data_IF_447623169051
#
_entry.id   IF_447623169051
#
_cell.length_a   1.000
_cell.length_b   1.000
_cell.length_c   1.000
_cell.angle_alpha   90.00
_cell.angle_beta   90.00
_cell.angle_gamma   90.00
#
_symmetry.space_group_name_H-M   'P 1'
#
loop_
_entity.id
_entity.type
_entity.pdbx_description
1 polymer ?
#
# COMPACT_ATOMS: atom_id res chain seq x y z
N UNK A 1 -25.63 47.56 -33.31
CA UNK A 1 -25.91 46.80 -32.34
C UNK A 1 -26.32 47.86 -30.89
N UNK A 2 -24.67 48.75 -30.73
CA UNK A 2 -25.15 49.62 -29.74
C UNK A 2 -25.78 50.71 -30.08
N UNK A 3 -25.47 51.26 -31.39
CA UNK A 3 -26.69 52.39 -31.55
C UNK A 3 -28.24 52.30 -31.81
N UNK A 4 -28.70 50.60 -31.60
CA UNK A 4 -30.11 50.40 -31.83
C UNK A 4 -30.46 50.64 -30.09
N UNK A 5 -29.35 50.44 -29.13
CA UNK A 5 -30.27 49.88 -27.73
C UNK A 5 -29.55 51.92 -27.46
N UNK A 6 -29.16 52.45 -27.75
CA UNK A 6 -29.07 54.57 -27.57
C UNK A 6 -30.02 54.84 -28.03
N UNK A 7 -30.83 54.37 -29.23
CA UNK A 7 -31.84 54.98 -29.56
C UNK A 7 -33.37 54.18 -28.82
N UNK A 8 -32.83 53.29 -28.44
CA UNK A 8 -34.16 52.74 -27.72
C UNK A 8 -34.94 53.75 -26.27
N UNK A 9 -33.14 53.77 -25.93
CA UNK A 9 -33.29 54.86 -24.40
C UNK A 9 -33.97 55.93 -24.65
N UNK A 10 -33.16 56.82 -25.63
CA UNK A 10 -33.86 57.74 -25.82
C UNK A 10 -34.94 58.32 -26.26
N UNK A 11 -35.78 57.34 -26.68
CA UNK A 11 -37.32 56.88 -26.86
C UNK A 11 -37.70 57.32 -25.78
N UNK A 12 -37.56 56.06 -25.39
CA UNK A 12 -38.73 55.59 -23.92
C UNK A 12 -37.78 57.12 -22.64
N UNK A 13 -36.96 57.80 -22.76
CA UNK A 13 -36.81 58.90 -22.00
C UNK A 13 -37.64 60.06 -22.17
N UNK A 14 -37.90 60.49 -23.32
CA UNK A 14 -38.96 61.31 -24.52
C UNK A 14 -39.98 61.02 -24.21
N UNK A 15 -41.02 59.20 -24.29
CA UNK A 15 -42.10 59.44 -23.98
C UNK A 15 -41.97 58.88 -22.14
N UNK A 16 -41.08 59.12 -21.33
CA UNK A 16 -41.42 59.44 -20.21
C UNK A 16 -41.51 60.74 -19.70
N UNK A 17 -40.93 61.42 -20.29
CA UNK A 17 -40.76 63.34 -20.34
C UNK A 17 -42.02 63.54 -20.58
N UNK A 18 -42.72 63.21 -21.80
CA UNK A 18 -44.05 63.85 -22.23
C UNK A 18 -44.93 63.37 -20.82
N UNK A 19 -45.51 62.15 -20.73
CA UNK A 19 -46.12 61.97 -19.29
C UNK A 19 -45.85 62.22 -17.96
N UNK A 20 -44.43 63.16 -17.96
CA UNK A 20 -44.60 63.50 -16.46
C UNK A 20 -45.37 65.25 -16.82
N UNK A 21 -45.01 65.74 -17.89
CA UNK A 21 -45.48 66.96 -17.89
C UNK A 21 -46.97 66.54 -18.58
N UNK A 22 -47.65 65.65 -18.76
CA UNK A 22 -49.33 65.37 -19.11
C UNK A 22 -49.26 65.68 -17.63
N UNK A 23 -49.03 64.58 -16.40
CA UNK A 23 -49.32 64.40 -15.01
C UNK A 23 -48.85 65.86 -14.27
N UNK A 24 -48.28 66.78 -14.70
CA UNK A 24 -47.91 67.95 -14.11
C UNK A 24 -48.98 69.08 -13.85
N UNK A 25 -50.19 69.35 -14.66
CA UNK A 25 -51.17 69.66 -14.85
C UNK A 25 -52.14 69.28 -13.47
N UNK A 26 -51.95 68.02 -12.81
CA UNK A 26 -53.30 67.33 -11.71
C UNK A 26 -51.65 67.04 -10.81
N UNK A 27 -51.38 68.26 -9.64
CA UNK A 27 -50.85 67.88 -8.48
C UNK A 27 -51.59 66.73 -7.43
N UNK A 28 -52.47 66.30 -7.56
CA UNK A 28 -52.88 64.83 -7.06
C UNK A 28 -52.66 63.55 -7.59
N UNK A 29 -52.32 63.70 -8.84
CA UNK A 29 -52.36 62.63 -9.93
C UNK A 29 -50.60 62.08 -10.15
N UNK A 30 -49.99 63.39 -9.97
CA UNK A 30 -48.79 63.74 -10.13
C UNK A 30 -48.07 62.71 -8.54
N UNK A 31 -48.67 63.31 -7.34
CA UNK A 31 -48.40 62.82 -6.13
C UNK A 31 -48.65 61.06 -6.00
N UNK A 32 -49.48 60.37 -6.18
CA UNK A 32 -50.05 59.20 -6.43
C UNK A 32 -49.45 58.34 -7.87
N UNK A 33 -48.80 58.84 -8.56
CA UNK A 33 -48.07 58.00 -9.44
C UNK A 33 -46.52 58.18 -9.14
N UNK A 34 -46.16 59.92 -8.82
CA UNK A 34 -44.52 59.04 -7.79
C UNK A 34 -44.41 58.26 -6.29
N UNK A 35 -45.70 58.17 -6.02
CA UNK A 35 -46.11 57.39 -4.42
C UNK A 35 -45.91 55.83 -4.99
N UNK A 36 -46.86 55.59 -6.11
CA UNK A 36 -46.94 53.99 -6.77
C UNK A 36 -45.61 53.31 -7.00
N UNK A 37 -44.91 54.11 -8.17
CA UNK A 37 -43.50 54.34 -8.91
C UNK A 37 -42.48 53.77 -7.91
N UNK A 38 -42.41 55.02 -6.52
CA UNK A 38 -41.57 54.63 -5.20
C UNK A 38 -42.30 53.28 -4.79
N UNK A 39 -42.98 53.21 -4.17
CA UNK A 39 -43.45 51.28 -3.83
C UNK A 39 -42.95 50.49 -5.04
N UNK A 40 -43.37 50.57 -6.24
CA UNK A 40 -42.98 49.64 -6.95
C UNK A 40 -41.34 49.54 -6.64
N UNK A 41 -40.35 50.38 -7.01
CA UNK A 41 -38.93 50.33 -7.05
C UNK A 41 -38.67 49.75 -5.56
N UNK A 42 -39.00 50.43 -4.73
CA UNK A 42 -38.99 49.81 -2.83
C UNK A 42 -39.28 48.41 -3.08
N UNK A 43 -40.71 48.12 -3.12
CA UNK A 43 -40.89 46.11 -3.43
C UNK A 43 -39.83 45.73 -4.35
N UNK A 44 -39.44 46.04 -5.32
CA UNK A 44 -38.37 45.33 -6.51
C UNK A 44 -37.23 45.19 -6.02
N UNK A 45 -36.57 46.29 -5.40
CA UNK A 45 -35.37 46.35 -4.91
C UNK A 45 -35.30 45.46 -3.72
N UNK A 46 -36.49 45.73 -2.39
CA UNK A 46 -36.38 44.89 -1.50
C UNK A 46 -36.84 42.94 -1.73
N UNK A 47 -37.43 42.92 -2.79
CA UNK A 47 -37.54 41.06 -3.22
C UNK A 47 -36.58 40.88 -3.58
N UNK A 48 -35.68 41.95 -4.43
CA UNK A 48 -34.26 41.26 -5.15
C UNK A 48 -33.10 40.64 -4.07
N UNK A 49 -32.96 41.75 -3.20
CA UNK A 49 -32.27 41.65 -1.88
C UNK A 49 -32.99 40.34 -1.30
N UNK A 50 -34.26 40.08 -0.60
CA UNK A 50 -34.26 39.01 -0.33
C UNK A 50 -34.43 37.50 -0.91
N UNK A 51 -34.81 37.66 -2.37
CA UNK A 51 -34.11 36.75 -3.48
C UNK A 51 -32.56 36.25 -3.51
N UNK A 52 -31.40 37.34 -3.42
CA UNK A 52 -30.54 37.35 -3.63
C UNK A 52 -29.52 36.62 -2.47
N UNK A 53 -30.23 37.05 -1.20
CA UNK A 53 -29.97 36.68 -0.05
C UNK A 53 -30.48 34.93 0.12
N UNK A 54 -31.61 34.76 0.18
CA UNK A 54 -31.87 33.35 -0.04
C UNK A 54 -31.21 32.70 -1.16
N UNK A 55 -30.80 32.73 -1.93
CA UNK A 55 -29.69 32.69 -3.57
C UNK A 55 -28.22 31.92 -2.44
N UNK A 56 -27.86 32.94 -2.16
CA UNK A 56 -26.15 33.26 -1.39
C UNK A 56 -26.74 31.83 0.10
N UNK A 57 -27.38 32.16 0.77
CA UNK A 57 -27.54 31.32 2.19
C UNK A 57 -27.62 29.75 1.61
N UNK A 58 -28.84 29.70 -0.04
CA UNK A 58 -29.18 28.16 0.01
C UNK A 58 -27.55 27.67 -0.76
N UNK A 59 -27.17 28.36 -1.73
CA UNK A 59 -25.58 27.99 -2.36
C UNK A 59 -24.50 27.91 -1.10
N UNK A 60 -24.50 28.65 0.01
CA UNK A 60 -23.56 28.56 0.78
C UNK A 60 -23.77 27.08 1.50
N UNK A 61 -24.91 27.14 2.15
CA UNK A 61 -25.34 25.55 2.72
C UNK A 61 -25.35 24.34 1.69
N UNK A 62 -25.51 24.20 0.38
CA UNK A 62 -24.98 23.03 -0.09
C UNK A 62 -23.65 23.41 -0.27
N UNK A 63 -23.22 24.18 -0.73
CA UNK A 63 -21.74 24.32 -0.78
C UNK A 63 -20.97 23.62 0.37
N UNK A 64 -21.34 24.05 1.84
CA UNK A 64 -21.21 23.64 3.05
C UNK A 64 -21.03 21.85 3.70
N UNK A 65 -22.48 21.58 2.92
CA UNK A 65 -22.61 20.02 3.16
C UNK A 65 -22.38 19.23 2.05
N UNK A 66 -21.54 19.84 0.87
CA UNK A 66 -20.30 19.27 0.23
C UNK A 66 -18.68 19.09 0.25
N UNK A 67 -18.13 20.09 1.20
CA UNK A 67 -17.20 20.42 1.67
C UNK A 67 -17.44 19.14 3.08
N UNK A 68 -18.36 19.09 3.69
CA UNK A 68 -18.54 18.55 4.68
C UNK A 68 -18.69 16.63 4.18
N UNK A 69 -19.75 16.66 3.46
CA UNK A 69 -19.24 15.00 2.40
C UNK A 69 -17.86 14.67 1.88
N UNK A 70 -17.54 15.60 1.21
CA UNK A 70 -15.82 15.43 1.46
C UNK A 70 -14.91 14.89 2.22
N UNK A 71 -14.99 15.53 3.33
CA UNK A 71 -14.28 15.27 4.51
C UNK A 71 -14.71 14.22 5.00
N UNK A 72 -16.05 13.92 5.28
CA UNK A 72 -16.34 12.53 5.34
C UNK A 72 -15.99 11.15 4.73
N UNK A 73 -15.59 11.47 2.86
CA UNK A 73 -15.13 10.17 2.62
C UNK A 73 -13.53 10.30 2.70
N UNK A 74 -13.02 11.43 2.90
CA UNK A 74 -11.30 11.63 3.12
C UNK A 74 -10.97 10.69 4.31
N UNK A 75 -12.17 10.93 5.29
CA UNK A 75 -11.80 10.22 6.39
C UNK A 75 -11.99 8.76 6.87
N UNK A 76 -12.77 8.46 6.58
CA UNK A 76 -13.67 6.99 5.69
C UNK A 76 -11.86 6.59 4.75
N UNK A 77 -11.58 7.12 3.68
CA UNK A 77 -10.19 6.57 3.16
C UNK A 77 -8.89 6.42 4.06
N UNK A 78 -8.54 7.33 4.93
CA UNK A 78 -7.41 7.18 5.50
C UNK A 78 -7.62 6.42 6.70
N UNK A 79 -8.84 5.78 7.15
CA UNK A 79 -9.46 4.96 8.01
C UNK A 79 -9.51 3.28 7.26
N UNK A 80 -9.31 2.76 6.14
CA UNK A 80 -9.44 2.55 5.09
C UNK A 80 -8.28 2.29 5.04
N UNK A 81 -7.22 2.86 4.95
CA UNK A 81 -5.77 2.78 4.30
C UNK A 81 -4.83 2.52 5.80
N UNK A 82 -5.11 2.93 6.51
CA UNK A 82 -4.98 2.77 8.13
C UNK A 82 -5.17 0.85 8.21
N UNK A 83 -6.53 0.24 8.39
CA UNK A 83 -6.98 -0.51 8.55
C UNK A 83 -6.07 -1.73 7.63
N UNK A 84 -6.32 -1.41 6.39
CA UNK A 84 -5.31 -1.72 5.35
C UNK A 84 -3.37 -2.42 5.40
N UNK A 85 -2.73 -0.94 5.87
CA UNK A 85 -1.62 -1.22 6.52
C UNK A 85 -1.33 -2.12 8.02
N UNK A 86 -2.37 -2.07 8.78
CA UNK A 86 -2.10 -2.83 9.96
C UNK A 86 -2.32 -4.50 9.28
N UNK A 87 -3.63 -4.74 8.52
CA UNK A 87 -3.34 -6.02 8.38
C UNK A 87 -2.03 -6.58 7.36
N UNK A 88 -1.83 -5.70 6.80
CA UNK A 88 -0.87 -6.08 6.25
C UNK A 88 0.70 -6.74 6.99
N UNK A 89 0.72 -5.38 7.93
CA UNK A 89 2.01 -5.65 8.68
C UNK A 89 1.79 -7.17 9.50
N UNK A 90 0.11 -7.47 9.95
CA UNK A 90 0.55 -8.55 10.93
C UNK A 90 0.45 -9.84 10.10
N UNK A 91 -0.03 -9.66 8.82
CA UNK A 91 0.58 -10.71 7.66
C UNK A 91 1.79 -11.65 7.16
N UNK A 92 2.38 -9.69 7.25
CA UNK A 92 3.83 -9.93 6.69
C UNK A 92 4.58 -10.65 7.82
N UNK A 93 3.97 -10.17 9.30
CA UNK A 93 4.74 -10.46 10.42
C UNK A 93 4.56 -12.45 10.83
N UNK A 94 3.34 -12.74 10.05
CA UNK A 94 3.23 -14.12 10.38
C UNK A 94 4.12 -15.06 9.52
N UNK A 95 4.44 -14.51 8.36
CA UNK A 95 4.70 -14.88 7.27
C UNK A 95 6.48 -15.05 7.70
N UNK A 96 6.91 -14.06 8.51
CA UNK A 96 8.38 -13.98 8.79
C UNK A 96 8.27 -14.85 10.10
N UNK A 97 7.86 -14.90 10.72
CA UNK A 97 7.54 -16.09 11.61
C UNK A 97 7.32 -17.11 11.86
N UNK A 98 6.95 -17.65 10.51
CA UNK A 98 6.72 -18.81 9.66
C UNK A 98 7.91 -19.72 8.84
N UNK A 99 8.35 -18.86 8.50
CA UNK A 99 9.87 -18.73 7.59
C UNK A 99 11.07 -19.08 8.87
N UNK A 100 10.90 -18.29 9.81
CA UNK A 100 11.94 -18.33 11.03
C UNK A 100 11.86 -19.97 11.58
N UNK A 101 10.79 -19.87 12.14
CA UNK A 101 10.20 -21.06 12.52
C UNK A 101 10.55 -22.54 11.65
N UNK A 102 10.38 -22.23 10.48
CA UNK A 102 10.93 -23.16 9.29
C UNK A 102 12.29 -23.63 9.06
N UNK A 103 12.93 -22.28 9.53
CA UNK A 103 14.43 -21.93 9.21
C UNK A 103 15.22 -22.55 10.73
N UNK A 104 14.61 -22.53 12.05
CA UNK A 104 15.03 -23.25 13.26
C UNK A 104 14.61 -24.96 13.21
N UNK A 105 13.14 -25.22 12.52
CA UNK A 105 12.69 -26.48 12.64
C UNK A 105 13.75 -27.31 11.77
N UNK A 106 14.26 -26.73 10.54
CA UNK A 106 15.26 -27.40 9.95
C UNK A 106 16.77 -27.52 10.63
N UNK A 107 17.17 -26.57 11.41
CA UNK A 107 18.72 -26.69 11.38
C UNK A 107 18.38 -27.74 13.27
N UNK A 108 17.49 -27.89 14.14
CA UNK A 108 17.30 -28.51 15.15
C UNK A 108 17.12 -30.27 14.28
N UNK A 109 16.37 -29.93 13.20
CA UNK A 109 16.35 -31.81 12.91
C UNK A 109 17.53 -31.93 12.75
N UNK A 110 18.66 -30.89 11.85
CA UNK A 110 19.95 -31.11 11.21
C UNK A 110 20.68 -31.54 12.50
N UNK A 111 20.64 -30.79 13.53
CA UNK A 111 21.50 -31.27 15.61
C UNK A 111 21.59 -32.30 15.26
N UNK A 112 20.14 -33.08 15.39
CA UNK A 112 19.50 -34.27 16.13
C UNK A 112 20.27 -35.50 15.24
N UNK A 113 20.36 -35.19 13.97
CA UNK A 113 20.40 -36.13 12.75
C UNK A 113 22.21 -35.96 12.97
N UNK A 114 22.64 -35.13 13.33
CA UNK A 114 24.11 -35.12 13.64
C UNK A 114 24.42 -35.56 14.75
N UNK A 115 23.72 -35.41 16.07
CA UNK A 115 24.60 -36.15 17.68
C UNK A 115 23.76 -37.64 17.35
N UNK A 116 22.89 -37.77 16.67
CA UNK A 116 23.06 -39.22 16.52
C UNK A 116 24.00 -40.07 15.87
N UNK A 117 24.22 -39.36 14.59
CA UNK A 117 25.23 -39.85 13.49
C UNK A 117 26.61 -39.93 14.52
N UNK A 118 27.29 -39.00 14.74
CA UNK A 118 28.66 -38.61 15.54
C UNK A 118 28.79 -40.10 17.19
N UNK A 119 27.36 -39.98 17.76
CA UNK A 119 27.30 -41.10 19.08
C UNK A 119 27.05 -42.32 18.10
N UNK A 120 26.72 -42.65 17.01
CA UNK A 120 26.91 -44.26 16.31
C UNK A 120 28.25 -44.35 16.21
N UNK A 121 29.09 -43.18 15.38
CA UNK A 121 30.57 -43.53 14.91
C UNK A 121 31.18 -44.20 15.83
N UNK A 122 30.97 -43.06 17.05
CA UNK A 122 31.73 -43.31 18.77
C UNK A 122 31.14 -44.65 19.04
N UNK A 123 30.49 -44.83 19.00
CA UNK A 123 30.28 -46.37 19.35
C UNK A 123 30.99 -47.65 18.57
N UNK A 124 30.82 -47.65 17.41
CA UNK A 124 31.48 -48.37 16.49
C UNK A 124 32.90 -48.62 16.93
N UNK A 125 33.73 -47.44 17.01
CA UNK A 125 35.03 -47.26 17.45
C UNK A 125 35.15 -48.17 18.59
N UNK A 126 34.52 -47.74 20.22
CA UNK A 126 34.74 -48.41 21.05
C UNK A 126 34.42 -50.36 20.78
N UNK A 127 33.26 -50.60 20.21
CA UNK A 127 32.89 -51.69 19.48
C UNK A 127 34.40 -52.58 19.47
N UNK A 128 34.72 -51.87 18.45
CA UNK A 128 36.06 -52.35 17.27
C UNK A 128 37.62 -52.27 18.81
N UNK A 129 37.93 -50.96 19.35
CA UNK A 129 38.49 -51.72 20.26
C UNK A 129 38.28 -52.49 21.68
N UNK A 130 37.08 -53.03 22.17
CA UNK A 130 36.88 -54.15 22.59
C UNK A 130 36.83 -55.40 21.85
N UNK A 131 36.61 -55.52 20.70
CA UNK A 131 36.95 -56.61 20.04
C UNK A 131 38.27 -56.80 19.77
N UNK A 132 39.73 -55.76 19.94
CA UNK A 132 40.95 -56.07 19.55
C UNK A 132 41.10 -56.18 21.12
N UNK A 133 40.67 -55.69 22.09
CA UNK A 133 41.43 -56.00 23.53
C UNK A 133 40.94 -57.94 24.10
N UNK A 134 39.62 -58.05 23.31
CA UNK A 134 39.08 -59.58 24.03
C UNK A 134 39.88 -60.77 22.88
N UNK A 135 40.78 -59.91 21.56
CA UNK A 135 41.75 -60.96 20.97
C UNK A 135 42.68 -60.97 21.40
N UNK A 136 43.36 -59.74 21.86
CA UNK A 136 45.15 -59.89 22.42
C UNK A 136 44.96 -60.57 23.44
N UNK A 137 43.64 -60.36 24.34
CA UNK A 137 44.19 -61.14 25.77
C UNK A 137 44.19 -62.57 25.92
N UNK A 138 43.58 -63.74 25.20
CA UNK A 138 43.66 -65.09 25.13
C UNK A 138 45.07 -64.96 24.67
N UNK A 139 45.47 -64.52 23.15
CA UNK A 139 46.79 -64.33 22.51
C UNK A 139 47.85 -64.17 23.64
N UNK A 140 47.88 -63.46 24.44
CA UNK A 140 49.16 -63.17 25.59
C UNK A 140 48.93 -63.86 26.47
N UNK A 141 48.03 -64.70 26.95
CA UNK A 141 47.66 -65.89 27.56
C UNK A 141 48.68 -66.84 27.36
N UNK A 142 48.02 -67.61 25.89
CA UNK A 142 48.65 -68.65 25.22
C UNK A 142 50.38 -68.52 24.89
N UNK A 143 50.45 -66.76 24.64
CA UNK A 143 52.13 -66.49 24.55
C UNK A 143 52.64 -67.20 25.76
N UNK A 144 52.09 -66.44 26.97
CA UNK A 144 52.92 -66.73 28.47
C UNK A 144 52.90 -68.45 29.05
N UNK A 145 52.06 -69.11 28.56
CA UNK A 145 51.74 -70.73 28.55
C UNK A 145 53.26 -71.23 27.77
N UNK A 146 53.50 -70.49 26.67
CA UNK A 146 54.47 -71.10 25.82
C UNK A 146 53.78 -72.18 24.38
N UNK A 147 52.41 -71.99 24.05
CA UNK A 147 51.65 -72.31 23.48
C UNK A 147 52.09 -72.35 21.74
N UNK A 148 52.14 -70.59 21.66
CA UNK A 148 52.46 -70.16 20.79
C UNK A 148 53.94 -69.46 20.76
N UNK A 149 54.23 -69.44 20.03
CA UNK A 149 56.23 -68.78 19.51
C UNK A 149 55.67 -66.97 19.41
N UNK A 150 56.83 -66.68 19.71
CA UNK A 150 57.12 -65.06 19.63
C UNK A 150 56.39 -64.56 18.56
N UNK A 151 57.24 -65.11 17.50
CA UNK A 151 57.19 -64.30 16.27
C UNK A 151 55.19 -64.43 15.83
N UNK A 152 54.69 -65.34 15.81
CA UNK A 152 53.28 -65.62 15.48
C UNK A 152 52.46 -64.34 16.53
N UNK A 153 52.57 -64.02 17.57
CA UNK A 153 52.14 -63.18 18.37
C UNK A 153 51.93 -61.76 18.20
N UNK A 154 53.35 -61.58 17.75
CA UNK A 154 53.68 -59.78 16.99
C UNK A 154 53.46 -59.88 15.89
N UNK A 155 53.21 -60.76 15.28
CA UNK A 155 52.97 -60.56 13.78
C UNK A 155 51.21 -60.63 13.88
N UNK A 156 50.56 -61.46 14.77
CA UNK A 156 49.30 -61.21 14.74
C UNK A 156 49.20 -59.86 15.43
N UNK A 157 49.06 -59.63 16.53
CA UNK A 157 48.94 -58.37 17.13
C UNK A 157 49.28 -56.90 16.38
N UNK A 158 50.53 -56.93 15.54
CA UNK A 158 51.02 -56.15 14.74
C UNK A 158 49.67 -56.06 13.38
N UNK A 159 49.17 -57.19 13.15
CA UNK A 159 48.22 -56.98 11.88
C UNK A 159 47.11 -56.26 12.91
N UNK A 160 47.02 -56.60 13.10
CA UNK A 160 45.61 -56.21 14.43
C UNK A 160 45.51 -54.89 14.45
N UNK A 161 47.03 -54.21 15.08
CA UNK A 161 47.06 -53.20 15.76
C UNK A 161 46.76 -52.20 14.11
N UNK A 162 47.43 -52.65 13.23
CA UNK A 162 47.33 -51.75 11.72
C UNK A 162 46.27 -51.84 11.19
N UNK A 163 45.33 -52.43 11.75
CA UNK A 163 43.75 -52.27 10.82
C UNK A 163 43.31 -51.14 12.08
N UNK A 164 43.57 -51.44 13.31
CA UNK A 164 42.58 -50.09 14.13
C UNK A 164 43.39 -48.56 13.64
N UNK A 165 44.62 -48.79 12.88
CA UNK A 165 45.35 -47.55 13.26
C UNK A 165 44.66 -47.07 11.67
N UNK A 166 44.92 -47.51 10.78
CA UNK A 166 44.11 -47.69 9.70
C UNK A 166 42.43 -46.84 9.86
N UNK A 167 41.64 -47.83 10.25
CA UNK A 167 40.23 -47.20 10.70
C UNK A 167 40.43 -46.03 11.33
N UNK A 168 41.01 -45.61 12.21
CA UNK A 168 41.60 -44.32 13.01
C UNK A 168 42.19 -43.34 11.82
N UNK A 169 43.08 -43.62 11.30
CA UNK A 169 43.58 -42.80 9.99
C UNK A 169 42.21 -42.35 9.04
N UNK A 170 41.36 -43.37 8.67
CA UNK A 170 40.17 -42.86 7.60
C UNK A 170 39.21 -41.97 8.50
N UNK A 171 39.20 -42.47 9.68
CA UNK A 171 38.13 -41.59 10.56
C UNK A 171 38.68 -40.28 10.39
N UNK A 172 40.17 -39.83 10.61
CA UNK A 172 40.51 -38.52 10.85
C UNK A 172 40.69 -37.66 9.89
N UNK A 173 40.18 -38.53 8.49
CA UNK A 173 40.54 -38.00 7.28
C UNK A 173 38.98 -37.10 7.24
N UNK A 174 38.03 -38.54 7.13
CA UNK A 174 36.66 -37.86 6.86
C UNK A 174 36.59 -36.97 7.64
N UNK A 175 36.89 -37.01 9.06
CA UNK A 175 36.54 -35.57 9.95
C UNK A 175 36.84 -34.24 9.28
N UNK A 176 38.36 -34.68 8.46
CA UNK A 176 39.12 -33.30 8.57
C UNK A 176 38.74 -33.08 7.09
N UNK A 177 38.81 -33.48 6.08
CA UNK A 177 37.85 -33.49 4.66
C UNK A 177 36.83 -33.19 3.91
N UNK A 178 35.76 -34.23 4.68
CA UNK A 178 34.56 -34.26 4.19
C UNK A 178 33.73 -33.64 4.75
N UNK A 179 33.92 -33.56 6.23
CA UNK A 179 32.79 -32.47 6.96
C UNK A 179 33.70 -31.03 7.14
N UNK A 180 32.63 -30.05 6.71
CA UNK A 180 32.43 -29.12 6.89
C UNK A 180 32.34 -28.29 8.22
N UNK A 181 33.11 -27.38 8.65
CA UNK A 181 33.26 -26.79 9.85
C UNK A 181 32.40 -25.56 10.62
N UNK A 182 31.60 -25.67 9.27
CA UNK A 182 30.49 -24.24 9.72
C UNK A 182 29.49 -24.70 9.23
N UNK A 183 29.19 -25.44 8.82
CA UNK A 183 27.68 -26.06 7.97
C UNK A 183 27.52 -27.46 8.53
N UNK A 184 27.73 -27.53 9.56
CA UNK A 184 28.06 -29.17 9.98
C UNK A 184 26.89 -30.31 9.73
N UNK A 185 26.03 -30.02 8.94
CA UNK A 185 25.04 -31.24 8.12
C UNK A 185 25.14 -31.10 6.79
N UNK A 186 25.93 -30.37 6.13
CA UNK A 186 26.59 -30.67 4.94
C UNK A 186 27.72 -31.20 4.51
N UNK A 187 28.10 -32.45 3.82
CA UNK A 187 29.46 -32.80 2.83
C UNK A 187 29.50 -31.87 2.21
N UNK A 188 30.72 -31.33 2.16
CA UNK A 188 31.33 -30.14 0.91
C UNK A 188 31.12 -31.07 -0.28
N UNK A 189 30.15 -30.39 -0.84
CA UNK A 189 29.60 -31.33 -2.45
C UNK A 189 30.92 -29.64 -3.04
N UNK A 190 31.47 -30.47 -4.04
CA UNK A 190 32.56 -29.25 -4.58
C UNK A 190 32.20 -28.58 -5.69
N UNK A 191 30.16 -28.19 -5.78
CA UNK A 191 29.06 -28.02 -6.81
C UNK A 191 28.39 -27.07 -6.75
N UNK A 192 27.91 -26.93 -5.12
CA UNK A 192 26.73 -26.52 -4.67
C UNK A 192 27.26 -24.97 -3.74
N UNK A 193 27.42 -23.79 -4.83
CA UNK A 193 27.94 -22.80 -4.12
C UNK A 193 27.34 -22.69 -2.42
N UNK A 194 28.90 -22.05 -2.18
CA UNK A 194 29.19 -21.90 -0.72
C UNK A 194 27.20 -21.02 -0.30
N UNK A 195 27.05 -21.26 1.64
CA UNK A 195 25.59 -20.81 2.06
C UNK A 195 25.61 -19.28 1.17
N UNK A 196 23.89 -18.83 1.05
CA UNK A 196 23.70 -17.66 0.55
C UNK A 196 24.50 -16.76 1.40
N UNK A 197 25.03 -16.04 0.28
CA UNK A 197 26.15 -14.83 1.33
C UNK A 197 25.07 -14.01 1.93
N UNK A 198 25.10 -13.58 3.43
CA UNK A 198 24.44 -12.66 4.27
C UNK A 198 23.68 -11.68 3.27
N UNK A 199 22.66 -11.48 3.24
CA UNK A 199 21.78 -10.45 2.83
C UNK A 199 23.11 -9.19 2.89
N UNK A 200 23.56 -8.33 2.24
CA UNK A 200 24.29 -7.28 2.56
C UNK A 200 22.93 -6.43 2.96
N UNK A 201 23.63 -5.04 3.87
CA UNK A 201 22.73 -4.30 3.91
C UNK A 201 22.28 -3.51 2.98
N UNK A 202 23.26 -3.41 1.78
CA UNK A 202 23.16 -3.01 0.77
C UNK A 202 22.28 -3.56 -0.20
N UNK A 203 21.96 -4.87 -0.14
CA UNK A 203 21.16 -6.04 -0.84
C UNK A 203 19.54 -5.40 0.01
N UNK A 204 19.67 -5.53 1.19
CA UNK A 204 18.30 -5.08 2.10
C UNK A 204 17.73 -3.33 1.53
N UNK A 205 18.63 -2.65 1.27
CA UNK A 205 18.87 -1.08 1.32
C UNK A 205 18.07 -0.89 -0.33
N UNK A 206 19.01 -1.49 -1.27
CA UNK A 206 18.21 -1.51 -3.09
C UNK A 206 17.03 -2.47 -2.68
N UNK A 207 17.03 -3.54 -1.70
CA UNK A 207 15.26 -3.64 -1.88
C UNK A 207 14.16 -3.24 -1.44
N UNK A 208 14.59 -2.56 -0.62
CA UNK A 208 13.39 -1.40 0.19
C UNK A 208 13.71 -0.09 -0.16
N UNK A 209 14.34 0.16 -1.28
CA UNK A 209 14.81 1.28 -1.86
C UNK A 209 13.61 1.44 -3.30
N UNK A 210 13.86 0.31 -4.07
CA UNK A 210 12.84 -0.39 -4.75
C UNK A 210 11.42 -0.67 -4.39
N UNK A 211 10.98 -0.94 -3.18
CA UNK A 211 9.77 -0.76 -2.76
C UNK A 211 9.42 0.25 -2.41
N UNK A 212 10.31 1.24 -1.75
CA UNK A 212 9.67 2.99 -1.64
C UNK A 212 9.80 3.71 -2.97
N UNK A 213 10.54 2.88 -4.11
CA UNK A 213 10.55 3.93 -5.68
C UNK A 213 9.29 3.25 -5.55
N UNK A 214 8.07 2.39 -6.00
CA UNK A 214 7.18 1.25 -6.23
C UNK A 214 5.98 2.69 -5.15
N UNK A 215 6.26 2.43 -4.04
CA UNK A 215 5.47 2.89 -3.28
C UNK A 215 5.03 5.01 -3.53
N UNK A 216 6.26 5.34 -3.88
CA UNK A 216 6.39 6.66 -4.96
C UNK A 216 5.53 6.60 -6.21
N UNK A 217 5.36 5.57 -6.83
CA UNK A 217 4.76 5.51 -7.82
C UNK A 217 3.16 5.46 -7.62
N UNK A 218 2.72 4.67 -6.63
CA UNK A 218 2.06 4.50 -5.98
C UNK A 218 1.01 6.47 -5.15
N UNK A 219 2.27 6.85 -4.73
CA UNK A 219 1.76 8.12 -4.28
C UNK A 219 1.22 9.08 -5.37
N UNK A 220 2.43 9.33 -6.39
CA UNK A 220 2.53 10.16 -7.45
C UNK A 220 1.27 9.78 -8.47
N UNK A 221 0.89 8.33 -8.31
CA UNK A 221 -0.50 7.81 -8.94
C UNK A 221 -1.68 8.53 -8.57
N UNK A 222 -1.46 8.14 -7.02
CA UNK A 222 -2.78 9.10 -6.24
C UNK A 222 -2.94 10.68 -6.34
N UNK A 223 -1.26 11.60 -6.00
CA UNK A 223 -1.71 12.68 -5.98
C UNK A 223 -2.22 13.49 -7.59
N UNK A 224 -1.72 12.70 -8.65
CA UNK A 224 -2.02 12.68 -9.89
C UNK A 224 -3.30 12.68 -10.22
N UNK A 225 -4.12 11.25 -9.69
CA UNK A 225 -5.50 10.77 -9.46
C UNK A 225 -6.23 11.97 -9.00
N UNK A 226 -5.46 12.53 -7.44
CA UNK A 226 -6.31 13.85 -6.90
C UNK A 226 -6.10 15.04 -7.49
N UNK A 227 -4.85 15.42 -8.68
CA UNK A 227 -5.30 16.43 -9.10
C UNK A 227 -6.48 16.29 -10.82
N UNK A 228 -6.64 15.04 -10.88
CA UNK A 228 -7.28 14.79 -12.13
C UNK A 228 -9.04 15.01 -11.43
N UNK A 229 -9.16 14.31 -10.05
CA UNK A 229 -10.44 14.53 -9.47
C UNK A 229 -10.44 16.34 -9.34
N UNK A 230 -9.37 16.91 -8.49
CA UNK A 230 -9.40 18.15 -8.38
C UNK A 230 -9.74 19.04 -9.77
N UNK A 231 -8.90 19.28 -10.45
CA UNK A 231 -8.83 19.69 -12.25
C UNK A 231 -10.59 19.36 -12.47
N UNK A 232 -11.05 18.00 -12.33
CA UNK A 232 -12.38 17.82 -13.13
C UNK A 232 -13.48 18.47 -12.37
N UNK A 233 -13.10 18.76 -10.71
CA UNK A 233 -14.23 19.10 -9.88
C UNK A 233 -14.29 20.85 -10.55
N UNK A 234 -12.75 21.88 -10.69
CA UNK A 234 -12.48 23.04 -10.88
C UNK A 234 -12.84 23.17 -12.48
N UNK A 235 -12.42 22.09 -13.11
CA UNK A 235 -13.40 22.12 -14.58
C UNK A 235 -15.01 22.21 -14.68
N UNK A 236 -15.53 21.10 -14.27
CA UNK A 236 -17.19 21.48 -13.78
C UNK A 236 -17.68 22.68 -13.26
N UNK A 237 -16.59 22.93 -12.13
CA UNK A 237 -17.01 24.00 -11.24
C UNK A 237 -17.02 25.80 -12.60
N UNK A 238 -15.85 25.51 -13.09
CA UNK A 238 -15.85 26.75 -14.15
C UNK A 238 -17.21 26.89 -15.35
N UNK A 239 -16.97 25.33 -15.72
CA UNK A 239 -18.10 25.04 -16.53
C UNK A 239 -19.56 25.35 -16.02
N UNK A 240 -19.92 24.93 -15.10
CA UNK A 240 -21.08 24.94 -14.45
C UNK A 240 -21.26 26.87 -14.41
N UNK A 241 -20.31 27.27 -14.05
CA UNK A 241 -20.17 28.53 -13.46
C UNK A 241 -20.89 29.72 -15.12
N UNK A 242 -20.22 29.08 -16.15
CA UNK A 242 -20.09 29.50 -17.53
C UNK A 242 -21.24 28.82 -18.04
N UNK A 243 -21.93 27.73 -17.61
CA UNK A 243 -23.04 27.18 -18.04
C UNK A 243 -24.33 28.33 -17.75
N UNK A 244 -24.44 28.76 -16.68
CA UNK A 244 -25.10 29.81 -15.85
C UNK A 244 -24.94 31.29 -16.18
N UNK A 245 -24.31 31.27 -16.78
CA UNK A 245 -24.46 33.00 -17.44
C UNK A 245 -24.65 32.30 -18.85
N UNK A 246 -24.52 31.96 -19.67
CA UNK A 246 -24.76 31.01 -21.02
C UNK A 246 -26.77 31.10 -20.61
N UNK A 247 -27.20 30.46 -19.64
CA UNK A 247 -28.78 30.28 -19.83
C UNK A 247 -29.24 32.16 -19.67
N UNK A 248 -28.49 32.45 -18.67
CA UNK A 248 -29.13 34.12 -18.33
C UNK A 248 -29.54 34.75 -19.68
N UNK A 249 -28.73 34.23 -20.91
CA UNK A 249 -28.74 34.99 -21.80
C UNK A 249 -30.05 34.96 -23.19
N UNK A 250 -30.72 33.61 -23.04
CA UNK A 250 -31.44 32.64 -23.89
C UNK A 250 -32.96 32.88 -23.43
N UNK A 251 -33.58 33.57 -22.28
CA UNK A 251 -34.98 33.53 -22.44
C UNK A 251 -35.58 34.61 -22.32
N UNK A 252 -35.80 35.01 -23.79
CA UNK A 252 -36.34 36.21 -24.59
C UNK A 252 -36.87 36.05 -25.76
N UNK A 253 -38.30 35.87 -26.07
CA UNK A 253 -39.11 35.45 -27.48
C UNK A 253 -39.61 34.10 -27.96
N UNK A 254 -40.53 33.54 -27.45
CA UNK A 254 -41.45 33.00 -28.17
C UNK A 254 -43.18 32.99 -28.08
N UNK A 255 -43.78 33.65 -28.97
CA UNK A 255 -45.21 34.31 -28.16
C UNK A 255 -46.20 33.16 -28.17
N UNK A 256 -47.38 33.72 -27.90
CA UNK A 256 -48.86 33.15 -27.96
C UNK A 256 -49.24 31.81 -28.46
N UNK A 257 -50.01 31.32 -28.25
CA UNK A 257 -50.78 30.59 -29.21
C UNK A 257 -51.99 30.41 -28.56
N UNK A 258 -53.17 30.02 -28.99
CA UNK A 258 -54.43 29.98 -28.83
C UNK A 258 -54.90 28.01 -28.31
N UNK A 259 -55.48 27.84 -27.39
CA UNK A 259 -56.20 27.09 -26.72
C UNK A 259 -56.73 25.71 -27.31
N UNK A 260 -57.16 24.67 -27.49
CA UNK A 260 -58.85 24.87 -27.27
C UNK A 260 -59.28 24.15 -25.69
N UNK A 261 -60.82 24.25 -25.66
CA UNK A 261 -61.43 23.66 -24.32
C UNK A 261 -61.59 22.66 -23.75
N UNK A 262 -62.41 22.63 -22.63
CA UNK A 262 -62.51 21.81 -21.84
C UNK A 262 -63.28 20.40 -22.04
N UNK A 263 -63.00 19.20 -22.07
CA UNK A 263 -63.84 18.05 -22.36
C UNK A 263 -64.59 17.60 -20.29
N UNK A 264 -65.50 17.43 -19.98
CA UNK A 264 -65.98 16.87 -18.85
C UNK A 264 -65.11 17.02 -17.49
#
# INVERSE_FOLDING_TARGET
>A
MADQITNILNLQDTELANSIQKLSSDPAKLNSFIAQRKARVYNSVTKEHSDSFKKIYGDYTRSSDGIKNTLYFHARNKDLDNLQESEYTKMKTQADVVSFNNQNAKRQYEINEWTANNKLDTLFFFQLLLIVLTLIGPLLYAKRIGLIPSSVYYGVTTLIGLAVVLTLLVRLQYNIKARDTRLWNRRRFAKMGGPPTSVSCDAVSSLVGKAGDNLHYFGDQAQNFGKMIAGSVSQDLNDASSGISGMFSSTSNSPLSNGPAPVD
#
